data_IF_382145053762
#
_entry.id   IF_382145053762
#
_cell.length_a   1.000
_cell.length_b   1.000
_cell.length_c   1.000
_cell.angle_alpha   90.00
_cell.angle_beta   90.00
_cell.angle_gamma   90.00
#
_symmetry.space_group_name_H-M   'P 1'
#
loop_
_entity.id
_entity.type
_entity.pdbx_description
1 polymer ?
#
# COMPACT_ATOMS: atom_id res chain seq x y z
N UNK A 1 -0.19 1.69 62.63
CA UNK A 1 0.70 0.01 62.68
C UNK A 1 0.51 -1.00 61.75
N UNK A 2 1.86 -0.91 61.28
CA UNK A 2 2.25 -1.35 60.03
C UNK A 2 1.91 -2.42 59.08
N UNK A 3 1.78 -2.60 58.46
CA UNK A 3 1.41 -4.27 57.29
C UNK A 3 3.14 -4.48 56.94
N UNK A 4 3.79 -5.31 57.33
CA UNK A 4 5.14 -6.05 57.35
C UNK A 4 5.30 -6.15 55.64
N UNK A 5 6.62 -5.37 55.22
CA UNK A 5 7.18 -5.88 53.98
C UNK A 5 7.65 -7.13 54.02
N UNK A 6 7.49 -8.31 53.17
CA UNK A 6 8.47 -9.29 53.15
C UNK A 6 8.93 -9.28 51.66
N UNK A 7 9.83 -8.73 51.02
CA UNK A 7 10.85 -9.22 49.75
C UNK A 7 11.69 -10.17 50.21
N UNK A 8 11.82 -11.32 49.58
CA UNK A 8 12.20 -12.19 49.68
C UNK A 8 12.32 -13.27 48.05
N UNK A 9 13.05 -13.05 46.99
CA UNK A 9 13.34 -13.39 45.57
C UNK A 9 14.14 -14.76 45.50
N UNK A 10 14.03 -16.18 45.37
CA UNK A 10 14.21 -17.16 44.96
C UNK A 10 14.69 -16.92 43.49
N UNK A 11 16.48 -16.72 43.40
CA UNK A 11 17.29 -17.20 42.27
C UNK A 11 16.74 -18.10 41.65
N UNK A 12 17.13 -18.71 40.31
CA UNK A 12 16.85 -19.87 39.87
C UNK A 12 15.81 -20.79 39.34
N UNK A 13 15.08 -20.31 38.93
CA UNK A 13 14.68 -20.47 37.77
C UNK A 13 13.80 -20.29 36.40
N UNK A 14 14.55 -19.68 35.88
CA UNK A 14 14.19 -19.03 34.41
C UNK A 14 13.66 -20.61 33.88
N UNK A 15 12.45 -20.60 34.15
CA UNK A 15 11.54 -21.07 33.17
C UNK A 15 11.28 -20.41 31.69
N UNK A 16 12.04 -20.65 30.65
CA UNK A 16 11.71 -19.64 29.81
C UNK A 16 10.72 -19.65 29.26
N UNK A 17 10.06 -18.33 29.09
CA UNK A 17 8.97 -18.15 28.41
C UNK A 17 9.62 -17.94 27.00
N UNK A 18 9.57 -18.98 26.03
CA UNK A 18 10.06 -18.95 24.77
C UNK A 18 9.82 -17.83 24.51
N UNK A 19 10.91 -17.29 24.04
CA UNK A 19 11.73 -15.88 23.04
C UNK A 19 10.55 -16.39 22.05
N UNK A 20 9.92 -14.94 22.38
CA UNK A 20 9.71 -14.08 21.27
C UNK A 20 9.64 -14.90 19.94
N UNK A 21 9.04 -15.06 19.45
CA UNK A 21 8.67 -15.81 17.78
C UNK A 21 10.20 -15.82 17.06
N UNK A 22 10.36 -17.20 16.92
CA UNK A 22 11.38 -17.42 15.89
C UNK A 22 11.96 -16.73 14.82
N UNK A 23 12.86 -16.58 14.36
CA UNK A 23 13.36 -15.56 13.25
C UNK A 23 12.25 -15.94 11.93
N UNK A 24 12.16 -17.52 12.10
CA UNK A 24 11.36 -18.11 10.85
C UNK A 24 10.12 -17.41 11.25
N UNK A 25 9.66 -17.57 12.50
CA UNK A 25 8.41 -17.23 13.11
C UNK A 25 7.77 -15.48 12.51
N UNK A 26 8.76 -14.65 12.89
CA UNK A 26 8.77 -13.42 13.06
C UNK A 26 8.66 -13.06 11.38
N UNK A 27 9.26 -13.64 10.73
CA UNK A 27 9.64 -13.48 9.21
C UNK A 27 7.86 -14.02 8.41
N UNK A 28 7.57 -14.85 8.67
CA UNK A 28 6.40 -15.42 8.72
C UNK A 28 5.41 -14.27 8.79
N UNK A 29 5.44 -14.37 10.10
CA UNK A 29 4.11 -13.22 11.10
C UNK A 29 4.17 -11.96 10.17
N UNK A 30 5.21 -11.42 9.69
CA UNK A 30 5.78 -10.15 8.86
C UNK A 30 5.04 -9.86 7.58
N UNK A 31 5.16 -10.99 6.72
CA UNK A 31 5.14 -11.09 5.27
C UNK A 31 3.41 -11.55 5.72
N UNK A 32 2.74 -12.30 7.01
CA UNK A 32 0.50 -12.31 6.86
C UNK A 32 0.25 -11.39 6.99
N UNK A 33 0.99 -10.39 8.02
CA UNK A 33 -0.06 -9.16 8.46
C UNK A 33 0.40 -7.98 7.02
N UNK A 34 1.58 -7.81 6.44
CA UNK A 34 1.44 -6.89 5.23
C UNK A 34 0.47 -7.42 4.30
N UNK A 35 0.30 -9.24 4.18
CA UNK A 35 -0.39 -9.81 3.22
C UNK A 35 -1.92 -9.04 3.47
N UNK A 36 -2.68 -9.38 4.65
CA UNK A 36 -3.61 -8.91 4.99
C UNK A 36 -3.77 -7.45 5.11
N UNK A 37 -3.08 -6.89 5.65
CA UNK A 37 -2.98 -5.05 5.39
C UNK A 37 -3.47 -4.30 4.05
N UNK A 38 -2.50 -5.28 3.02
CA UNK A 38 -2.52 -4.77 1.95
C UNK A 38 -3.80 -5.11 1.03
N UNK A 39 -4.14 -6.73 1.41
CA UNK A 39 -6.28 -6.92 1.41
C UNK A 39 -6.97 -5.96 1.71
N UNK A 40 -6.91 -5.29 3.13
CA UNK A 40 -7.50 -4.75 3.44
C UNK A 40 -7.94 -3.56 2.73
N UNK A 41 -6.90 -2.68 2.54
CA UNK A 41 -6.15 -1.56 1.47
C UNK A 41 -7.13 -1.85 0.31
N UNK A 42 -7.17 -3.03 -0.40
CA UNK A 42 -7.90 -3.08 -1.76
C UNK A 42 -9.05 -3.46 -1.87
N UNK A 43 -9.53 -4.13 -0.48
CA UNK A 43 -11.31 -4.15 -0.47
C UNK A 43 -11.75 -2.65 -0.12
N UNK A 44 -11.19 -1.51 0.65
CA UNK A 44 -11.68 -0.52 0.38
C UNK A 44 -11.81 0.52 -0.49
N UNK A 45 -10.76 0.40 -1.24
CA UNK A 45 -10.56 0.94 -3.20
C UNK A 45 -11.69 0.36 -3.54
N UNK A 46 -12.18 -1.09 -3.88
CA UNK A 46 -13.25 -1.44 -4.42
C UNK A 46 -14.32 -1.25 -3.96
N UNK A 47 -15.09 -0.43 -2.39
CA UNK A 47 -16.23 -0.09 -2.02
C UNK A 47 -16.07 1.22 -2.40
N UNK A 48 -15.19 1.96 -2.46
CA UNK A 48 -14.95 2.92 -3.32
C UNK A 48 -15.48 3.30 -4.77
N UNK A 49 -15.13 2.02 -5.81
CA UNK A 49 -15.58 1.69 -6.64
C UNK A 49 -16.85 1.79 -7.29
N UNK A 50 -17.90 1.43 -6.04
CA UNK A 50 -19.22 0.97 -6.05
C UNK A 50 -19.94 2.15 -5.68
N UNK A 51 -19.18 3.35 -4.44
CA UNK A 51 -19.69 4.02 -4.09
C UNK A 51 -19.80 5.31 -5.21
N UNK A 52 -18.80 5.48 -5.61
CA UNK A 52 -18.85 6.87 -6.53
C UNK A 52 -19.21 6.51 -7.86
N UNK A 53 -19.70 7.30 -8.38
CA UNK A 53 -20.49 6.92 -9.82
C UNK A 53 -19.55 6.83 -10.78
N UNK A 54 -19.48 5.90 -11.33
CA UNK A 54 -18.60 5.74 -13.10
C UNK A 54 -17.17 5.49 -12.90
N UNK A 55 -17.09 4.98 -11.44
CA UNK A 55 -15.55 4.07 -11.32
C UNK A 55 -15.85 2.53 -11.23
N UNK A 56 -16.98 2.10 -11.72
CA UNK A 56 -17.15 0.80 -11.85
C UNK A 56 -16.01 -0.06 -12.73
N UNK A 57 -15.50 -1.15 -12.49
CA UNK A 57 -14.27 -1.39 -12.75
C UNK A 57 -13.01 -0.82 -13.06
N UNK A 58 -12.87 0.56 -12.55
CA UNK A 58 -11.67 1.41 -12.31
C UNK A 58 -10.75 1.22 -11.26
N UNK A 59 -11.00 0.18 -10.27
CA UNK A 59 -10.92 0.05 -8.66
C UNK A 59 -8.86 -0.10 -8.82
N UNK A 60 -8.05 -0.51 -10.04
CA UNK A 60 -7.16 -0.91 -10.20
C UNK A 60 -6.24 0.44 -10.18
N UNK A 61 -7.23 1.62 -9.89
CA UNK A 61 -6.39 2.80 -10.71
C UNK A 61 -6.35 3.69 -9.36
N UNK A 62 -5.66 3.68 -8.22
CA UNK A 62 -5.48 3.99 -6.73
C UNK A 62 -5.24 5.88 -6.93
N UNK A 63 -4.75 6.24 -8.21
CA UNK A 63 -4.47 7.47 -8.19
C UNK A 63 -6.21 8.10 -8.67
N UNK A 64 -6.61 7.38 -9.55
CA UNK A 64 -7.76 7.95 -10.33
C UNK A 64 -9.29 7.71 -9.46
N UNK A 65 -9.04 6.71 -8.85
CA UNK A 65 -10.11 6.49 -7.53
C UNK A 65 -10.26 7.75 -6.16
N UNK A 66 -9.16 7.76 -6.13
CA UNK A 66 -8.94 8.98 -4.89
C UNK A 66 -9.70 10.00 -5.53
N UNK A 67 -8.98 11.15 -6.67
CA UNK A 67 -9.26 12.05 -7.49
C UNK A 67 -11.03 12.37 -8.27
N UNK A 68 -11.81 11.13 -8.31
CA UNK A 68 -12.87 10.84 -8.37
C UNK A 68 -13.49 11.04 -7.29
N UNK A 69 -13.14 10.54 -6.39
CA UNK A 69 -13.77 10.16 -4.92
C UNK A 69 -13.66 11.48 -4.37
N UNK A 70 -12.63 12.48 -4.46
CA UNK A 70 -12.77 13.67 -3.94
C UNK A 70 -13.75 14.97 -5.03
N UNK A 71 -13.64 14.55 -6.28
CA UNK A 71 -14.40 15.09 -6.89
C UNK A 71 -15.96 15.07 -6.89
N UNK A 72 -16.49 14.01 -6.17
CA UNK A 72 -17.47 13.69 -6.23
C UNK A 72 -18.24 13.94 -4.62
N UNK A 73 -17.30 14.13 -3.53
CA UNK A 73 -17.45 15.08 -2.59
C UNK A 73 -17.84 16.22 -2.28
N UNK A 74 -16.77 16.95 -3.02
CA UNK A 74 -17.31 18.69 -2.79
C UNK A 74 -18.47 18.46 -4.11
N UNK A 75 -19.01 18.05 -5.02
CA UNK A 75 -20.07 18.19 -5.45
C UNK A 75 -21.09 17.56 -4.80
N UNK A 76 -21.07 16.41 -3.40
CA UNK A 76 -22.26 16.74 -3.01
C UNK A 76 -22.65 17.57 -1.78
N UNK A 77 -21.35 18.17 -1.44
CA UNK A 77 -21.46 19.36 -0.56
C UNK A 77 -22.02 20.51 -1.22
N UNK A 78 -21.67 20.93 -2.83
CA UNK A 78 -22.74 21.65 -3.17
C UNK A 78 -23.74 21.99 -3.16
N UNK A 79 -23.95 20.30 -3.72
CA UNK A 79 -25.59 19.59 -3.93
C UNK A 79 -26.28 19.90 -2.52
N UNK A 80 -26.02 19.45 -1.22
CA UNK A 80 -26.22 19.79 -0.03
C UNK A 80 -26.50 20.96 0.35
N UNK A 81 -25.64 22.32 -0.11
CA UNK A 81 -25.81 23.57 0.08
C UNK A 81 -27.25 24.53 -0.81
N UNK A 82 -27.05 23.69 -2.13
CA UNK A 82 -28.27 24.74 -2.70
C UNK A 82 -29.63 23.85 -2.50
N UNK A 83 -29.74 22.55 -2.00
CA UNK A 83 -30.76 22.22 -1.30
C UNK A 83 -31.27 22.62 -0.50
N UNK A 84 -30.23 23.24 0.85
CA UNK A 84 -30.46 23.78 1.90
C UNK A 84 -30.74 24.91 1.24
N UNK A 85 -30.29 25.70 0.53
CA UNK A 85 -31.00 26.68 -0.05
C UNK A 85 -32.19 26.95 -0.43
N UNK A 86 -32.23 26.04 -1.21
CA UNK A 86 -34.18 26.22 -1.55
C UNK A 86 -35.01 25.57 -0.71
N UNK A 87 -34.80 25.25 0.32
CA UNK A 87 -35.77 24.65 1.62
C UNK A 87 -35.94 26.14 2.36
N UNK A 88 -34.58 26.90 2.19
CA UNK A 88 -34.97 28.28 2.92
C UNK A 88 -36.00 29.20 1.99
N UNK A 89 -35.43 29.32 0.79
CA UNK A 89 -36.43 30.03 0.06
C UNK A 89 -38.34 29.69 0.17
N UNK A 90 -38.07 28.35 0.31
CA UNK A 90 -39.79 27.79 0.47
C UNK A 90 -39.84 27.98 1.71
N UNK A 91 -39.42 28.42 2.82
CA UNK A 91 -39.77 28.80 4.14
C UNK A 91 -39.67 27.54 4.84
N UNK A 92 -39.00 26.23 4.50
CA UNK A 92 -39.13 25.35 5.24
C UNK A 92 -37.70 25.16 6.16
N UNK A 93 -37.94 25.12 7.67
CA UNK A 93 -36.81 24.86 8.25
C UNK A 93 -36.16 23.87 8.46
N UNK A 94 -34.80 24.44 8.02
CA UNK A 94 -33.85 23.52 7.99
C UNK A 94 -33.19 22.65 9.15
N UNK A 95 -32.86 21.96 10.16
CA UNK A 95 -32.22 22.00 11.38
C UNK A 95 -30.69 22.08 11.09
N UNK A 96 -30.40 22.68 12.53
CA UNK A 96 -28.80 23.31 12.33
C UNK A 96 -27.92 22.01 11.78
N UNK A 97 -28.11 20.99 12.45
CA UNK A 97 -27.30 19.46 11.95
C UNK A 97 -26.94 19.63 10.36
N UNK A 98 -28.18 19.56 10.04
CA UNK A 98 -28.16 19.55 8.10
C UNK A 98 -26.61 20.75 8.01
N UNK A 99 -26.59 22.10 8.39
CA UNK A 99 -25.78 22.55 7.82
C UNK A 99 -24.45 23.37 8.48
N UNK A 100 -23.93 22.01 9.27
CA UNK A 100 -22.78 22.10 10.42
C UNK A 100 -22.00 21.49 9.56
N UNK A 101 -21.86 20.61 8.42
CA UNK A 101 -21.03 20.01 7.30
C UNK A 101 -20.21 20.83 6.64
N UNK A 102 -20.08 22.27 6.31
CA UNK A 102 -19.77 22.92 5.62
C UNK A 102 -18.00 23.03 5.99
N UNK A 103 -17.41 21.71 5.20
CA UNK A 103 -16.14 21.64 5.00
C UNK A 103 -15.05 22.70 4.65
N UNK A 104 -15.45 23.79 5.87
CA UNK A 104 -14.31 24.48 6.11
C UNK A 104 -13.30 23.92 7.14
N UNK A 105 -11.91 23.50 6.55
CA UNK A 105 -11.15 22.71 7.85
C UNK A 105 -10.48 23.69 8.13
N UNK A 106 -10.44 23.72 9.29
CA UNK A 106 -10.36 24.68 10.52
C UNK A 106 -8.56 24.42 10.74
N UNK A 107 -7.62 23.70 10.19
CA UNK A 107 -6.60 22.40 10.39
C UNK A 107 -5.75 23.06 8.92
N UNK A 108 -6.06 23.49 7.71
CA UNK A 108 -4.83 23.75 6.73
C UNK A 108 -3.47 24.53 7.81
N UNK A 109 -2.84 23.94 8.52
CA UNK A 109 -1.54 24.26 9.21
C UNK A 109 -0.76 23.60 8.74
N UNK A 110 0.15 24.34 7.30
CA UNK A 110 1.32 23.41 6.64
C UNK A 110 2.37 23.34 7.82
N UNK A 111 1.79 22.24 8.24
CA UNK A 111 3.25 21.58 9.03
C UNK A 111 4.48 21.35 7.40
N UNK A 112 5.41 22.53 7.41
CA UNK A 112 6.37 22.16 7.00
C UNK A 112 7.65 21.62 7.08
N UNK A 113 7.59 20.43 8.11
CA UNK A 113 8.68 19.82 8.31
C UNK A 113 8.34 18.27 8.04
N UNK A 114 7.74 17.49 7.43
CA UNK A 114 7.55 15.90 7.23
C UNK A 114 9.35 15.52 6.30
N UNK A 115 10.22 16.16 6.95
CA UNK A 115 11.73 15.40 6.13
C UNK A 115 11.98 13.58 6.96
N UNK A 116 11.49 13.29 5.99
CA UNK A 116 11.80 11.49 6.34
C UNK A 116 13.07 11.70 7.42
N UNK A 117 13.36 10.99 8.86
CA UNK A 117 14.83 11.16 9.31
C UNK A 117 15.51 10.30 8.47
N UNK A 118 16.17 10.33 7.49
CA UNK A 118 16.78 9.30 7.22
C UNK A 118 18.28 9.81 7.76
N UNK A 119 18.36 10.05 9.01
CA UNK A 119 19.19 10.36 10.64
C UNK A 119 19.81 9.04 10.81
N UNK A 120 20.56 7.87 10.11
CA UNK A 120 20.96 7.01 10.93
C UNK A 120 21.81 6.16 9.50
N UNK A 121 22.33 6.55 8.80
CA UNK A 121 23.16 6.11 7.85
C UNK A 121 24.90 6.65 7.90
N UNK A 122 25.41 7.06 9.24
CA UNK A 122 26.65 7.77 9.49
C UNK A 122 26.97 6.65 10.86
N UNK A 123 27.45 5.73 10.32
CA UNK A 123 28.09 4.91 11.40
C UNK A 123 28.65 3.82 10.38
N UNK A 124 29.58 3.99 9.28
CA UNK A 124 30.04 2.89 8.67
C UNK A 124 31.99 3.25 8.98
N UNK A 125 32.36 2.38 9.76
CA UNK A 125 34.06 2.54 9.93
C UNK A 125 35.06 2.98 8.41
N UNK A 126 35.87 3.56 8.86
CA UNK A 126 36.26 3.68 7.40
C UNK A 126 37.64 2.69 7.76
N UNK A 127 37.69 2.15 7.15
CA UNK A 127 38.79 1.05 6.84
C UNK A 127 38.45 -0.34 6.08
N UNK A 128 37.97 0.03 4.58
CA UNK A 128 38.08 -0.62 3.47
C UNK A 128 37.60 -0.40 2.06
N UNK A 129 38.81 0.26 1.18
CA UNK A 129 39.09 0.03 0.02
C UNK A 129 40.09 1.02 -0.12
N UNK A 130 41.92 0.31 0.23
CA UNK A 130 42.67 0.31 -0.87
C UNK A 130 42.70 0.00 -2.23
N UNK A 131 42.17 0.64 -3.23
CA UNK A 131 42.28 0.20 -4.52
C UNK A 131 42.91 1.80 -5.44
N UNK A 132 43.65 1.77 -5.54
CA UNK A 132 44.65 2.92 -6.54
C UNK A 132 44.88 2.22 -7.46
N UNK A 133 44.11 1.74 -9.07
CA UNK A 133 44.80 2.54 -10.07
C UNK A 133 43.80 2.96 -11.14
N UNK A 134 44.33 4.05 -11.53
CA UNK A 134 44.67 4.64 -12.95
C UNK A 134 43.80 4.49 -13.94
N UNK A 135 42.98 5.50 -14.12
CA UNK A 135 42.89 5.64 -16.16
C UNK A 135 43.96 5.51 -16.90
N UNK A 136 43.68 4.77 -18.05
CA UNK A 136 43.82 5.48 -19.41
C UNK A 136 43.07 4.33 -20.55
N UNK A 137 43.19 5.45 -21.60
CA UNK A 137 42.30 5.78 -22.69
C UNK A 137 42.33 4.56 -23.82
N UNK A 138 41.03 4.76 -24.73
CA UNK A 138 41.36 4.46 -26.30
C UNK A 138 41.56 3.03 -26.21
N UNK A 139 40.42 2.95 -27.13
CA UNK A 139 40.24 2.40 -28.44
C UNK A 139 38.81 1.58 -28.64
N UNK A 140 38.55 2.00 -30.17
CA UNK A 140 38.02 0.49 -30.67
C UNK A 140 36.44 0.09 -30.47
N UNK A 141 35.37 1.60 -30.74
CA UNK A 141 34.01 0.52 -31.81
C UNK A 141 35.08 -0.23 -32.77
N UNK A 142 33.99 -1.28 -33.46
CA UNK A 142 32.74 -1.64 -34.14
C UNK A 142 31.73 -2.61 -33.42
N UNK A 143 30.49 -2.34 -33.52
CA UNK A 143 29.15 -3.40 -34.13
C UNK A 143 28.99 -4.19 -33.72
N UNK A 144 27.78 -4.73 -34.00
CA UNK A 144 26.70 -5.85 -33.72
C UNK A 144 26.22 -7.07 -34.39
N UNK A 145 26.59 -8.04 -34.28
CA UNK A 145 25.74 -9.21 -34.53
C UNK A 145 25.64 -10.34 -33.39
N UNK A 146 24.43 -10.89 -33.84
CA UNK A 146 23.70 -12.11 -33.71
C UNK A 146 22.84 -12.72 -32.33
N UNK A 147 21.44 -12.28 -33.06
CA UNK A 147 20.50 -12.60 -32.05
C UNK A 147 20.32 -14.10 -32.77
N UNK A 148 20.66 -15.17 -31.49
CA UNK A 148 20.36 -16.65 -32.36
C UNK A 148 18.95 -16.75 -31.86
N UNK A 149 17.90 -16.72 -32.48
CA UNK A 149 16.47 -17.04 -32.54
C UNK A 149 16.54 -18.60 -33.75
N UNK A 150 16.37 -19.49 -33.34
CA UNK A 150 16.59 -20.34 -34.14
C UNK A 150 14.93 -21.60 -33.69
N UNK A 151 14.19 -20.44 -35.38
CA UNK A 151 13.05 -21.32 -35.22
C UNK A 151 13.67 -22.66 -35.74
N UNK A 152 12.79 -23.81 -35.44
CA UNK A 152 13.05 -25.31 -35.93
C UNK A 152 11.61 -25.64 -36.30
N UNK A 153 10.68 -25.62 -37.31
CA UNK A 153 9.95 -26.10 -37.41
C UNK A 153 10.06 -27.58 -37.92
N UNK A 154 9.70 -28.64 -37.63
CA UNK A 154 9.40 -29.73 -38.15
C UNK A 154 8.06 -30.80 -37.49
N UNK A 155 7.46 -31.50 -38.56
CA UNK A 155 6.33 -32.78 -37.77
C UNK A 155 5.26 -32.61 -37.76
N UNK A 156 4.58 -32.42 -38.82
CA UNK A 156 2.75 -33.33 -39.00
C UNK A 156 3.20 -34.79 -38.65
N UNK A 157 2.19 -34.67 -37.55
CA UNK A 157 1.94 -36.27 -37.41
C UNK A 157 -0.07 -36.40 -36.96
N UNK A 158 -0.46 -36.87 -37.94
CA UNK A 158 -1.44 -37.00 -38.14
C UNK A 158 -2.19 -38.07 -37.14
N UNK A 159 -3.46 -37.35 -35.83
CA UNK A 159 -3.82 -38.49 -34.71
C UNK A 159 -5.27 -38.03 -34.70
N UNK A 160 -6.31 -38.55 -35.63
CA UNK A 160 -7.60 -38.72 -35.63
C UNK A 160 -7.88 -39.32 -33.69
N UNK A 161 -8.85 -38.37 -33.24
CA UNK A 161 -9.82 -39.08 -32.45
C UNK A 161 -10.68 -40.09 -33.13
N UNK A 162 -10.55 -41.32 -32.51
CA UNK A 162 -12.19 -42.38 -32.75
C UNK A 162 -13.05 -41.51 -31.75
N UNK A 163 -14.02 -41.48 -32.07
CA UNK A 163 -15.60 -41.09 -31.64
C UNK A 163 -16.26 -42.73 -31.40
N UNK A 164 -16.41 -43.30 -30.30
CA UNK A 164 -17.11 -44.70 -29.92
C UNK A 164 -18.19 -43.89 -29.40
N UNK A 165 -19.34 -44.08 -30.10
CA UNK A 165 -20.96 -43.55 -29.82
C UNK A 165 -20.97 -45.12 -29.06
N UNK A 166 -21.83 -44.88 -27.86
CA UNK A 166 -22.90 -45.95 -27.14
C UNK A 166 -24.18 -46.09 -27.70
N UNK A 167 -24.58 -46.81 -28.27
CA UNK A 167 -26.00 -47.04 -28.36
C UNK A 167 -26.64 -47.81 -26.65
#
# INVERSE_FOLDING_TARGET
MSAPTQNLSPDGQEGEKPSVLSDAAKKANHIASEQKRRQAIRDRFDDLSVIVPGLAGQARSEGTVLEKTYSYMRKQMLKRRDLIRQLDARGIAVPASLRQYDFSPPYFKRHVNNRCPTSSLESLPPGFLDADDGANASDGSPDPTSTQNGVGADGMQSGSPQVQSPQ
#
